data_IF_110773709372
#
_entry.id   IF_110773709372
#
_cell.length_a   1.000
_cell.length_b   1.000
_cell.length_c   1.000
_cell.angle_alpha   90.00
_cell.angle_beta   90.00
_cell.angle_gamma   90.00
#
_symmetry.space_group_name_H-M   'P 1'
#
loop_
_entity.id
_entity.type
_entity.pdbx_description
1 polymer ?
#
# COMPACT_ATOMS: atom_id res chain seq x y z
N UNK A 1 17.08 5.27 -11.63
CA UNK A 1 17.08 5.70 -10.66
C UNK A 1 16.30 4.22 -9.62
N UNK A 2 17.08 4.05 -8.28
CA UNK A 2 16.28 3.33 -7.32
C UNK A 2 15.26 4.16 -6.62
N UNK A 3 13.98 3.23 -6.95
CA UNK A 3 13.11 4.10 -6.01
C UNK A 3 13.83 3.81 -4.03
N UNK A 4 13.35 4.84 -3.76
CA UNK A 4 13.34 5.50 -1.99
C UNK A 4 11.87 5.16 -1.65
N UNK A 5 12.46 5.04 -0.13
CA UNK A 5 11.11 4.77 0.88
C UNK A 5 11.55 5.28 2.05
N UNK A 6 10.88 5.86 2.55
CA UNK A 6 10.74 6.55 4.03
C UNK A 6 9.60 6.50 4.83
N UNK A 7 9.55 6.10 6.24
CA UNK A 7 9.07 5.78 7.15
C UNK A 7 8.59 7.51 8.43
N UNK A 8 7.23 7.28 8.02
CA UNK A 8 6.89 8.71 9.13
C UNK A 8 6.72 8.00 10.40
N UNK A 9 7.04 9.11 11.73
CA UNK A 9 6.43 8.22 12.89
C UNK A 9 5.47 7.93 13.37
N UNK A 10 4.28 8.30 12.49
CA UNK A 10 2.74 7.47 12.35
C UNK A 10 2.58 7.09 11.58
N UNK A 11 3.53 5.74 10.91
CA UNK A 11 3.16 4.84 10.33
C UNK A 11 3.18 4.71 8.89
N UNK A 12 3.45 6.12 8.43
CA UNK A 12 3.08 6.14 6.74
C UNK A 12 4.30 6.06 6.20
N UNK A 13 4.34 5.41 4.72
CA UNK A 13 5.69 4.59 3.99
C UNK A 13 5.71 5.76 2.85
N UNK A 14 6.10 6.09 2.66
CA UNK A 14 6.16 7.39 1.41
C UNK A 14 7.21 6.93 0.53
N UNK A 15 6.94 6.78 -0.71
CA UNK A 15 7.82 6.21 -1.73
C UNK A 15 8.37 7.85 -2.62
N UNK A 16 9.90 7.76 -2.89
CA UNK A 16 9.93 8.64 -3.93
C UNK A 16 9.43 8.45 -5.56
N UNK A 17 8.36 8.05 -6.27
CA UNK A 17 7.80 8.22 -6.66
C UNK A 17 6.59 8.47 -6.61
N UNK A 18 6.20 9.11 -5.66
CA UNK A 18 5.00 9.90 -5.57
C UNK A 18 3.88 9.42 -4.89
N UNK A 19 3.99 7.98 -4.44
CA UNK A 19 2.84 7.56 -3.68
C UNK A 19 2.97 7.32 -2.44
N UNK A 20 1.94 7.05 -1.41
CA UNK A 20 2.47 6.85 0.00
C UNK A 20 0.99 5.77 0.64
N UNK A 21 1.54 4.94 1.22
CA UNK A 21 0.99 3.77 2.38
C UNK A 21 0.69 3.73 3.47
N UNK A 22 -0.23 3.35 4.00
CA UNK A 22 -0.54 3.22 5.75
C UNK A 22 -1.73 2.42 6.11
N UNK A 23 -1.50 1.38 6.72
CA UNK A 23 -2.18 0.60 7.60
C UNK A 23 -3.06 1.41 8.10
N UNK A 24 -4.27 1.43 8.31
CA UNK A 24 -5.04 2.24 8.91
C UNK A 24 -6.18 1.51 10.47
N UNK A 25 -5.43 1.22 11.37
CA UNK A 25 -5.89 0.04 12.30
C UNK A 25 -6.06 -1.19 11.96
N UNK A 26 -6.51 -2.33 11.90
CA UNK A 26 -6.41 -3.84 11.82
C UNK A 26 -7.00 -4.47 9.88
N UNK A 27 -7.88 -3.17 9.69
CA UNK A 27 -8.63 -3.44 8.24
C UNK A 27 -8.74 -2.52 6.91
N UNK A 28 -7.84 -1.79 6.93
CA UNK A 28 -7.87 -0.71 5.91
C UNK A 28 -6.33 -0.15 5.32
N UNK A 29 -5.56 -0.25 4.44
CA UNK A 29 -4.69 0.39 3.42
C UNK A 29 -5.75 1.07 2.87
N UNK A 30 -4.80 2.77 3.25
CA UNK A 30 -4.53 3.92 2.64
C UNK A 30 -3.62 4.03 1.83
N UNK A 31 -3.80 3.90 0.52
CA UNK A 31 -2.84 4.40 -0.56
C UNK A 31 -3.45 5.49 -0.97
N UNK A 32 -2.31 6.76 -1.11
CA UNK A 32 -2.10 7.70 -1.65
C UNK A 32 -1.29 8.46 -3.00
N UNK A 33 -1.95 9.05 -4.12
CA UNK A 33 -0.69 9.12 -5.14
C UNK A 33 -1.04 10.51 -5.40
N UNK A 34 -1.01 10.83 -6.52
CA UNK A 34 -1.37 12.34 -7.34
C UNK A 34 -2.84 12.30 -7.91
N UNK A 35 -3.44 11.00 -7.97
CA UNK A 35 -4.67 11.07 -8.14
C UNK A 35 -5.66 11.02 -6.91
N UNK A 36 -5.25 10.90 -5.56
CA UNK A 36 -5.56 11.08 -4.68
C UNK A 36 -5.59 10.03 -3.42
N UNK A 37 -6.84 9.58 -2.96
CA UNK A 37 -6.97 8.69 -1.90
C UNK A 37 -7.64 7.74 -2.05
N UNK A 38 -6.82 5.93 -2.19
CA UNK A 38 -7.58 4.72 -2.38
C UNK A 38 -7.78 4.26 -1.14
N UNK A 39 -8.86 4.01 -0.39
CA UNK A 39 -8.83 2.93 0.50
C UNK A 39 -9.00 1.57 0.38
N UNK A 40 -8.15 1.03 0.45
CA UNK A 40 -8.07 -0.73 0.04
C UNK A 40 -8.50 -1.39 1.44
N UNK A 41 -9.27 -2.32 1.42
CA UNK A 41 -9.33 -3.66 2.44
C UNK A 41 -8.20 -4.12 2.47
N UNK A 42 -7.97 -4.41 3.73
CA UNK A 42 -6.81 -5.13 4.24
C UNK A 42 -7.03 -5.84 5.36
N UNK A 43 -5.99 -6.72 5.92
CA UNK A 43 -6.19 -7.25 7.05
C UNK A 43 -5.08 -7.71 8.17
N UNK A 44 -4.59 -6.80 8.72
CA UNK A 44 -3.48 -6.99 9.70
C UNK A 44 -3.74 -8.72 10.33
N UNK A 45 -2.84 -9.48 10.09
CA UNK A 45 -2.48 -10.46 10.62
C UNK A 45 -1.27 -10.34 12.25
N UNK A 46 -1.46 -11.47 12.42
CA UNK A 46 -0.52 -11.58 13.98
C UNK A 46 1.18 -10.97 13.19
N UNK A 47 2.16 -10.52 14.18
CA UNK A 47 3.19 -10.21 13.32
C UNK A 47 3.00 -8.98 12.27
N UNK A 48 3.77 -9.29 11.25
CA UNK A 48 4.11 -8.45 10.03
C UNK A 48 3.60 -8.48 9.21
N UNK A 49 2.68 -9.90 9.48
CA UNK A 49 1.21 -10.19 8.14
C UNK A 49 0.59 -8.91 7.67
N UNK A 50 0.35 -8.83 6.39
CA UNK A 50 -0.91 -8.26 5.95
C UNK A 50 -1.34 -8.80 4.89
N UNK A 51 -2.82 -8.94 4.65
CA UNK A 51 -3.41 -9.81 3.67
C UNK A 51 -4.27 -8.20 3.08
N UNK A 52 -4.44 -8.18 2.00
CA UNK A 52 -4.94 -7.20 1.25
C UNK A 52 -5.65 -7.64 -0.11
N UNK A 53 -7.29 -6.77 -0.19
CA UNK A 53 -8.04 -7.71 -1.10
C UNK A 53 -8.11 -6.89 -2.23
N UNK A 54 -7.34 -7.22 -3.43
CA UNK A 54 -7.38 -7.03 -4.92
C UNK A 54 -8.72 -6.51 -5.04
N UNK A 55 -9.81 -7.35 -5.23
CA UNK A 55 -10.99 -6.54 -5.43
C UNK A 55 -11.37 -5.57 -5.01
N UNK A 56 -11.09 -4.67 -3.90
CA UNK A 56 -11.20 -3.44 -3.50
C UNK A 56 -10.66 -1.98 -4.15
N UNK A 57 -9.35 -2.63 -4.80
CA UNK A 57 -8.30 -1.80 -5.66
C UNK A 57 -9.50 -1.61 -6.84
N UNK A 58 -10.08 -0.63 -7.35
CA UNK A 58 -10.69 -0.26 -8.27
C UNK A 58 -9.26 -0.02 -9.96
N UNK A 59 -9.89 -0.72 -11.08
CA UNK A 59 -9.70 -0.02 -12.49
C UNK A 59 -10.08 0.90 -12.33
N UNK A 60 -9.10 2.19 -12.84
CA UNK A 60 -9.55 3.38 -13.34
C UNK A 60 -8.44 3.77 -14.72
N UNK A 61 -9.15 5.04 -15.19
CA UNK A 61 -8.41 5.23 -16.40
C UNK A 61 -7.31 5.85 -16.23
N UNK A 62 -6.85 6.10 -15.38
CA UNK A 62 -5.41 6.89 -14.36
C UNK A 62 -4.76 6.01 -13.63
N UNK A 63 -5.26 5.25 -13.24
CA UNK A 63 -4.37 4.52 -12.24
C UNK A 63 -4.93 2.83 -12.56
N UNK A 64 -3.76 2.19 -12.54
CA UNK A 64 -4.31 0.48 -13.23
C UNK A 64 -4.59 -0.62 -11.42
N UNK A 65 -5.57 -1.37 -11.27
CA UNK A 65 -5.18 -2.10 -10.17
C UNK A 65 -3.93 -2.78 -10.07
N UNK A 66 -3.27 -3.38 -11.12
CA UNK A 66 -2.13 -3.71 -11.23
C UNK A 66 -0.71 -2.94 -10.75
N UNK A 67 -0.86 -1.67 -10.90
CA UNK A 67 0.08 -0.70 -10.39
C UNK A 67 0.23 -0.61 -9.37
N UNK A 68 -1.24 -0.60 -8.49
CA UNK A 68 -1.13 -0.10 -7.28
C UNK A 68 -1.00 -1.43 -6.62
N UNK A 69 -0.93 -2.60 -6.62
CA UNK A 69 -0.61 -3.65 -6.75
C UNK A 69 1.11 -3.65 -6.25
N UNK A 70 1.65 -3.90 -7.69
CA UNK A 70 2.86 -3.53 -7.58
C UNK A 70 3.57 -2.31 -6.36
N UNK A 71 3.12 -1.40 -6.57
CA UNK A 71 3.29 0.55 -5.22
C UNK A 71 3.11 -0.98 -4.59
N UNK A 72 2.29 -1.75 -4.25
CA UNK A 72 1.89 -2.08 -2.61
C UNK A 72 2.98 -3.18 -2.16
N UNK A 73 3.29 -3.95 -3.16
CA UNK A 73 4.11 -4.84 -2.88
C UNK A 73 5.37 -4.43 -2.51
N UNK A 74 5.95 -3.15 -3.24
CA UNK A 74 7.50 -2.71 -2.50
C UNK A 74 7.38 -1.94 -1.65
N UNK A 75 6.13 -1.51 -1.63
CA UNK A 75 6.29 -0.81 -0.17
C UNK A 75 6.47 -1.32 1.02
N UNK A 76 5.27 -2.61 0.77
CA UNK A 76 5.63 -3.83 1.85
C UNK A 76 6.52 -4.55 2.12
N UNK A 77 7.66 -4.55 0.96
CA UNK A 77 8.73 -5.45 1.46
C UNK A 77 9.86 -4.36 1.90
N UNK A 78 9.40 -3.04 1.85
CA UNK A 78 10.60 -2.09 2.52
C UNK A 78 10.03 -2.06 3.81
N UNK A 79 8.50 -2.36 4.08
CA UNK A 79 8.26 -2.18 5.65
C UNK A 79 8.62 -3.21 6.46
N UNK A 80 9.03 -4.54 5.91
CA UNK A 80 9.12 -6.36 6.32
C UNK A 80 7.99 -6.66 6.83
N UNK A 81 6.71 -6.33 5.62
CA UNK A 81 5.44 -7.13 5.90
C UNK A 81 5.10 -8.40 4.94
N UNK A 82 4.61 -9.24 5.66
CA UNK A 82 4.44 -10.52 4.80
C UNK A 82 3.39 -10.23 4.15
N UNK A 83 3.49 -9.57 2.84
CA UNK A 83 2.16 -9.13 2.00
C UNK A 83 1.02 -10.56 1.42
N UNK A 84 0.18 -10.69 1.88
CA UNK A 84 -0.32 -11.42 0.69
C UNK A 84 -1.91 -11.06 -0.02
N UNK A 85 -1.86 -11.61 -1.31
CA UNK A 85 -2.69 -10.95 -2.05
C UNK A 85 -3.75 -11.58 -1.61
N UNK A 86 -5.02 -11.56 -1.85
CA UNK A 86 -6.59 -12.46 -1.69
C UNK A 86 -7.47 -11.73 -2.85
#
# INVERSE_FOLDING_TARGET
MSEQFKKSLRGELTSSEGYQIKLQGKTTLRYFDQYGELLVDAQQGKGSAVEVRRESIPDTPWLSRTLVIERIERTAKFAGWDLTLS
#
